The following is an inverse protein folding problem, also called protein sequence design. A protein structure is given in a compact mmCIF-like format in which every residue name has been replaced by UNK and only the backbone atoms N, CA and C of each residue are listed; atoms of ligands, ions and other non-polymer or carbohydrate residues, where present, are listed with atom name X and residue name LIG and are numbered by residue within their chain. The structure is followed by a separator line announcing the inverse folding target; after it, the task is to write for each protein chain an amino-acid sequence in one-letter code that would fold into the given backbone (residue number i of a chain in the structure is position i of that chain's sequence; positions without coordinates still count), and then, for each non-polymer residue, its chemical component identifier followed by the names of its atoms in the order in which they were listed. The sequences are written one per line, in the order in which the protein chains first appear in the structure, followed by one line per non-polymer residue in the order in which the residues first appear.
data_IF_352975341661
#
_entry.id   IF_352975341661
#
_cell.length_a   1.000
_cell.length_b   1.000
_cell.length_c   1.000
_cell.angle_alpha   90.00
_cell.angle_beta   90.00
_cell.angle_gamma   90.00
#
_symmetry.space_group_name_H-M   'P 1'
#
loop_
_entity.id
_entity.type
_entity.pdbx_description
1 polymer ?
#
# COMPACT_ATOMS: atom_id res chain seq x y z
N UNK A 1 -9.57 -3.51 60.03
CA UNK A 1 -9.84 -3.94 58.69
C UNK A 1 -9.18 -3.48 57.41
N UNK A 2 -8.92 -4.31 56.85
CA UNK A 2 -7.81 -4.73 55.61
C UNK A 2 -8.89 -4.18 54.37
N UNK A 3 -8.75 -3.54 53.80
CA UNK A 3 -9.33 -2.83 52.49
C UNK A 3 -8.42 -3.02 51.26
N UNK A 4 -7.13 -3.53 51.34
CA UNK A 4 -5.94 -3.61 50.60
C UNK A 4 -6.43 -4.18 49.38
N UNK A 5 -7.43 -5.70 49.31
CA UNK A 5 -8.01 -6.63 48.28
C UNK A 5 -8.74 -5.74 47.37
N UNK A 6 -8.83 -5.20 47.46
CA UNK A 6 -9.85 -4.24 46.72
C UNK A 6 -9.29 -3.60 45.26
N UNK A 7 -7.52 -2.94 45.35
CA UNK A 7 -6.78 -1.96 44.93
C UNK A 7 -6.50 -3.26 43.80
N UNK A 8 -6.40 -4.63 43.97
CA UNK A 8 -6.20 -5.52 42.49
C UNK A 8 -6.68 -5.37 41.55
N UNK A 9 -7.76 -5.09 41.42
CA UNK A 9 -8.94 -5.26 40.33
C UNK A 9 -8.85 -4.14 39.31
N UNK A 10 -8.75 -3.27 39.76
CA UNK A 10 -8.74 -2.04 38.38
C UNK A 10 -7.78 -1.94 37.81
N UNK A 11 -6.45 -1.67 38.39
CA UNK A 11 -5.24 -1.82 37.62
C UNK A 11 -4.71 -2.75 36.47
N UNK A 12 -5.26 -3.78 36.96
CA UNK A 12 -4.93 -5.51 35.83
C UNK A 12 -6.18 -5.09 34.49
N UNK A 13 -7.42 -4.90 35.01
CA UNK A 13 -8.48 -4.61 33.96
C UNK A 13 -8.04 -3.46 32.96
N UNK A 14 -7.31 -2.42 33.67
CA UNK A 14 -6.70 -1.26 32.49
C UNK A 14 -5.93 -1.44 31.61
N UNK A 15 -4.91 -2.46 32.56
CA UNK A 15 -3.65 -3.30 31.73
C UNK A 15 -4.43 -4.12 30.92
N UNK A 16 -4.99 -5.07 30.85
CA UNK A 16 -5.88 -6.38 29.79
C UNK A 16 -6.17 -5.20 28.87
N UNK A 17 -7.19 -4.07 28.96
CA UNK A 17 -7.61 -3.48 28.34
C UNK A 17 -6.86 -2.37 27.05
N UNK A 18 -6.33 -1.88 27.82
CA UNK A 18 -4.80 -1.17 27.20
C UNK A 18 -4.10 -1.87 26.27
N UNK A 19 -3.63 -3.45 26.81
CA UNK A 19 -3.04 -4.30 25.43
C UNK A 19 -3.72 -4.40 24.58
N UNK A 20 -4.92 -4.84 24.70
CA UNK A 20 -5.56 -5.28 24.04
C UNK A 20 -6.25 -4.24 22.67
N UNK A 21 -6.49 -3.33 23.08
CA UNK A 21 -6.89 -1.95 22.25
C UNK A 21 -5.59 -2.05 21.25
N UNK A 22 -4.52 -1.56 22.09
CA UNK A 22 -3.15 -1.19 21.09
C UNK A 22 -2.81 -2.39 20.49
N UNK A 23 -2.66 -3.84 20.67
CA UNK A 23 -2.72 -5.03 19.69
C UNK A 23 -3.60 -5.26 18.45
N UNK A 24 -4.77 -4.78 18.94
CA UNK A 24 -6.02 -4.33 17.73
C UNK A 24 -5.61 -3.27 16.91
N UNK A 25 -5.23 -2.31 17.22
CA UNK A 25 -4.69 -0.89 16.55
C UNK A 25 -3.82 -1.40 15.52
N UNK A 26 -2.22 -1.71 16.48
CA UNK A 26 -1.47 -1.91 15.17
C UNK A 26 -1.25 -3.33 14.20
N UNK A 27 -2.27 -4.93 14.45
CA UNK A 27 -2.75 -5.70 13.86
C UNK A 27 -3.90 -6.09 13.26
N UNK A 28 -4.60 -5.50 13.65
CA UNK A 28 -6.45 -5.60 13.19
C UNK A 28 -6.86 -6.49 14.07
N UNK A 29 -7.80 -7.59 13.34
CA UNK A 29 -8.48 -9.02 14.10
C UNK A 29 -7.60 -9.39 14.66
N UNK A 30 -6.29 -9.58 14.47
CA UNK A 30 -5.37 -10.33 14.42
C UNK A 30 -4.75 -9.82 16.02
N UNK A 31 -5.02 -9.01 16.19
CA UNK A 31 -4.10 -8.39 17.35
C UNK A 31 -5.20 -8.63 19.09
N UNK A 32 -6.28 -9.15 18.51
CA UNK A 32 -6.85 -10.18 19.85
C UNK A 32 -6.59 -11.33 20.21
N UNK A 33 -5.50 -12.30 18.82
CA UNK A 33 -4.81 -13.41 19.23
C UNK A 33 -3.89 -13.02 20.13
N UNK A 34 -3.07 -11.84 19.53
CA UNK A 34 -1.86 -11.62 20.18
C UNK A 34 -1.94 -11.11 21.78
N UNK A 35 -2.86 -10.51 21.89
CA UNK A 35 -3.31 -9.50 23.28
C UNK A 35 -3.64 -10.67 24.27
N UNK A 36 -4.35 -12.03 23.72
CA UNK A 36 -5.07 -12.84 24.43
C UNK A 36 -4.10 -13.55 25.17
N UNK A 37 -3.07 -14.16 23.96
CA UNK A 37 -2.25 -14.66 24.37
C UNK A 37 -0.86 -14.13 25.40
N UNK A 38 -0.63 -12.97 25.24
CA UNK A 38 0.11 -11.95 26.26
C UNK A 38 -0.30 -11.85 27.79
N UNK A 39 -1.85 -12.04 27.72
CA UNK A 39 -2.54 -11.86 29.21
C UNK A 39 -2.47 -13.39 29.87
N UNK A 40 -2.50 -14.53 28.76
CA UNK A 40 -2.32 -15.94 29.53
C UNK A 40 -0.67 -15.89 30.14
N UNK A 41 0.40 -15.95 28.92
CA UNK A 41 1.74 -16.21 29.58
C UNK A 41 1.47 -14.48 31.19
N UNK A 42 0.93 -13.49 31.39
CA UNK A 42 1.14 -13.00 32.14
C UNK A 42 0.06 -13.57 33.88
N UNK A 43 -1.08 -13.87 33.17
CA UNK A 43 -1.71 -14.56 34.06
C UNK A 43 -0.72 -15.91 34.65
N UNK A 44 -0.21 -16.92 33.81
CA UNK A 44 0.99 -18.21 34.24
C UNK A 44 1.68 -17.58 35.26
N UNK A 45 2.29 -16.59 34.87
CA UNK A 45 3.88 -16.05 35.95
C UNK A 45 3.12 -15.38 36.92
N UNK A 46 2.25 -15.07 37.37
CA UNK A 46 1.33 -14.34 38.27
C UNK A 46 0.99 -15.67 38.95
N UNK A 47 0.26 -16.65 38.39
CA UNK A 47 -0.22 -17.70 39.25
C UNK A 47 0.63 -18.55 39.82
N UNK A 48 1.98 -18.75 39.13
CA UNK A 48 3.27 -19.37 39.71
C UNK A 48 3.91 -18.88 41.21
N UNK A 49 4.28 -17.17 40.55
CA UNK A 49 4.40 -16.65 42.24
C UNK A 49 3.60 -16.99 43.07
N UNK A 50 2.45 -16.42 42.99
CA UNK A 50 1.41 -16.65 44.06
C UNK A 50 1.72 -18.13 44.65
N UNK A 51 1.79 -19.50 43.72
CA UNK A 51 1.68 -20.60 43.95
C UNK A 51 3.11 -20.73 45.03
N UNK A 52 3.92 -20.17 44.80
CA UNK A 52 5.45 -19.95 45.41
C UNK A 52 5.63 -19.26 46.69
N UNK A 53 4.56 -17.89 46.91
CA UNK A 53 4.57 -17.68 47.72
C UNK A 53 4.03 -18.12 48.67
N UNK A 54 2.80 -18.66 48.85
CA UNK A 54 1.73 -19.63 49.76
C UNK A 54 2.78 -20.34 50.27
N UNK A 55 3.59 -21.45 48.46
CA UNK A 55 3.92 -22.49 49.53
C UNK A 55 5.32 -21.96 50.69
N UNK A 56 6.27 -21.19 50.37
CA UNK A 56 6.99 -20.17 51.08
C UNK A 56 6.21 -19.95 52.56
N UNK A 57 5.31 -19.68 52.96
CA UNK A 57 4.14 -19.15 53.86
C UNK A 57 4.23 -20.96 54.62
N UNK A 58 4.14 -22.04 53.46
CA UNK A 58 3.51 -22.98 54.42
C UNK A 58 4.60 -24.67 54.71
N UNK A 59 6.16 -23.49 54.41
CA UNK A 59 7.25 -24.82 54.69
C UNK A 59 7.88 -24.09 55.51
N UNK A 60 8.32 -25.08 56.69
CA UNK A 60 9.13 -24.98 57.33
C UNK A 60 10.76 -25.52 56.63
N UNK A 61 11.80 -25.18 57.31
CA UNK A 61 13.00 -24.09 56.45
C UNK A 61 14.35 -25.35 55.59
N UNK A 62 13.70 -26.81 55.43
CA UNK A 62 14.32 -27.98 55.81
C UNK A 62 14.41 -28.52 54.40
N UNK A 63 13.07 -28.55 53.52
CA UNK A 63 13.27 -29.31 52.37
C UNK A 63 13.19 -28.73 50.72
N UNK A 64 14.49 -28.01 50.58
CA UNK A 64 14.86 -28.03 49.15
C UNK A 64 15.40 -29.12 48.43
N UNK A 65 14.03 -29.76 48.17
CA UNK A 65 14.51 -30.87 46.66
C UNK A 65 14.21 -30.09 45.55
N UNK A 66 15.32 -29.98 45.04
CA UNK A 66 15.79 -29.59 43.41
C UNK A 66 14.84 -30.61 42.44
N UNK A 67 13.16 -30.17 41.58
CA UNK A 67 13.20 -31.22 41.12
C UNK A 67 13.15 -30.22 39.82
N UNK A 68 13.99 -30.96 38.90
CA UNK A 68 13.86 -30.60 37.25
C UNK A 68 12.86 -30.61 36.30
N UNK A 69 12.07 -30.16 36.40
CA UNK A 69 10.85 -29.97 35.02
C UNK A 69 11.62 -28.91 34.52
N UNK A 70 11.39 -29.13 32.89
CA UNK A 70 12.22 -27.87 31.99
C UNK A 70 11.02 -26.93 32.64
N UNK A 71 11.75 -25.70 32.66
CA UNK A 71 10.95 -24.80 33.52
C UNK A 71 10.15 -24.40 32.81
N UNK A 72 8.86 -23.79 33.71
CA UNK A 72 7.98 -23.21 32.23
C UNK A 72 8.58 -21.90 31.57
N UNK A 73 9.66 -21.30 31.94
CA UNK A 73 10.13 -20.53 31.60
C UNK A 73 11.27 -20.60 30.27
N UNK A 74 11.69 -21.86 30.03
CA UNK A 74 12.24 -22.32 28.69
C UNK A 74 11.18 -22.48 27.51
N UNK A 75 9.84 -22.62 27.77
CA UNK A 75 8.52 -22.75 27.18
C UNK A 75 8.28 -21.31 26.72
N UNK A 76 7.84 -20.46 27.44
CA UNK A 76 7.53 -19.18 27.38
C UNK A 76 8.81 -18.51 26.50
N UNK A 77 10.08 -18.44 26.76
CA UNK A 77 10.88 -17.56 25.99
C UNK A 77 11.17 -18.44 24.53
N UNK A 78 10.79 -19.71 24.42
CA UNK A 78 10.94 -20.53 22.65
C UNK A 78 9.50 -19.36 22.62
N UNK A 79 8.31 -19.43 22.91
CA UNK A 79 7.05 -18.84 22.59
C UNK A 79 7.65 -17.65 22.04
N UNK A 80 7.94 -16.88 22.72
CA UNK A 80 8.61 -15.82 22.62
C UNK A 80 9.26 -14.84 21.52
N UNK A 81 10.60 -15.95 21.35
CA UNK A 81 11.06 -16.15 20.20
C UNK A 81 10.84 -16.07 18.77
N UNK A 82 9.70 -17.43 18.81
CA UNK A 82 8.81 -17.48 17.25
C UNK A 82 7.97 -16.58 17.35
N UNK A 83 7.26 -15.61 18.46
CA UNK A 83 6.33 -14.55 17.92
C UNK A 83 7.43 -13.13 18.14
N UNK A 84 8.48 -12.91 17.91
CA UNK A 84 9.78 -12.48 17.25
C UNK A 84 10.22 -12.89 15.86
N UNK A 85 10.72 -13.69 15.75
CA UNK A 85 10.91 -14.13 14.41
C UNK A 85 9.54 -14.17 13.58
N UNK A 86 7.83 -14.52 13.78
CA UNK A 86 6.91 -14.00 13.11
C UNK A 86 6.94 -12.09 12.57
N UNK A 87 6.92 -11.61 13.85
CA UNK A 87 7.14 -10.29 13.50
C UNK A 87 8.19 -9.79 12.68
N UNK A 88 9.73 -10.40 12.79
CA UNK A 88 10.78 -10.43 11.61
C UNK A 88 10.52 -11.09 10.65
N UNK A 89 9.54 -11.72 10.71
CA UNK A 89 9.34 -11.75 9.15
C UNK A 89 9.05 -10.97 8.31
N UNK A 90 9.63 -10.68 7.04
CA UNK A 90 9.31 -9.71 6.30
C UNK A 90 7.56 -9.69 6.01
N UNK A 91 7.20 -8.38 6.32
CA UNK A 91 5.11 -8.69 5.92
C UNK A 91 5.22 -8.60 4.04
N UNK A 92 5.05 -9.41 3.64
CA UNK A 92 4.82 -10.00 1.90
C UNK A 92 4.87 -8.43 1.23
N UNK A 93 5.73 -8.23 0.95
CA UNK A 93 6.17 -6.97 0.02
C UNK A 93 4.88 -6.53 -0.58
N UNK A 94 4.01 -5.50 -0.09
CA UNK A 94 2.90 -4.92 -0.72
C UNK A 94 3.37 -4.55 -1.81
N UNK A 95 3.53 -5.44 -3.26
CA UNK A 95 4.03 -4.64 -4.73
C UNK A 95 3.98 -3.43 -4.74
N UNK A 96 4.56 -2.57 -4.61
CA UNK A 96 4.43 -1.14 -4.44
C UNK A 96 3.41 -1.15 -5.67
N UNK A 97 2.39 -0.51 -5.76
CA UNK A 97 1.28 -0.65 -6.78
C UNK A 97 1.65 0.71 -7.60
N UNK A 98 2.83 1.94 -7.10
CA UNK A 98 3.25 2.90 -7.64
C UNK A 98 4.27 2.25 -8.74
N UNK A 99 4.91 1.40 -8.45
CA UNK A 99 6.26 0.82 -8.99
C UNK A 99 5.48 -0.28 -10.44
N UNK A 100 4.62 -0.67 -9.95
CA UNK A 100 3.77 -1.80 -11.31
C UNK A 100 3.10 -0.74 -11.90
N UNK A 101 2.62 0.50 -11.27
CA UNK A 101 1.79 1.29 -12.46
C UNK A 101 3.29 2.06 -13.41
N UNK A 102 4.31 2.21 -13.09
CA UNK A 102 5.84 2.40 -13.61
C UNK A 102 5.92 1.99 -14.39
N UNK A 103 6.18 0.66 -14.59
CA UNK A 103 6.50 -0.77 -15.20
C UNK A 103 5.79 -0.81 -16.13
N UNK A 104 4.58 -0.69 -15.91
CA UNK A 104 3.51 -1.17 -17.24
C UNK A 104 3.60 0.53 -17.98
N UNK A 105 3.38 1.73 -17.13
CA UNK A 105 3.57 2.76 -18.49
C UNK A 105 4.85 2.69 -18.91
N UNK A 106 5.70 2.17 -18.52
CA UNK A 106 7.10 2.10 -19.27
C UNK A 106 6.64 1.16 -20.32
N UNK A 107 6.12 -0.22 -20.41
CA UNK A 107 6.00 -0.86 -21.65
C UNK A 107 5.14 -0.09 -22.50
N UNK A 108 4.03 -0.14 -22.23
CA UNK A 108 3.05 1.01 -22.99
C UNK A 108 3.85 2.17 -23.67
N UNK A 109 4.49 3.08 -23.03
CA UNK A 109 5.96 3.91 -23.87
C UNK A 109 6.62 3.64 -25.16
N UNK A 110 7.51 2.25 -24.52
CA UNK A 110 8.44 1.82 -25.29
C UNK A 110 7.24 1.10 -27.00
N UNK A 111 6.03 0.58 -26.54
CA UNK A 111 5.27 0.30 -27.40
C UNK A 111 4.76 1.19 -28.78
N UNK A 112 4.41 2.76 -27.89
CA UNK A 112 4.42 3.87 -28.52
C UNK A 112 5.28 4.44 -29.38
N UNK A 113 6.68 4.03 -28.79
CA UNK A 113 8.03 4.50 -29.78
C UNK A 113 8.19 3.78 -30.62
N UNK A 114 8.14 2.25 -30.57
CA UNK A 114 8.06 1.15 -31.43
C UNK A 114 7.02 1.56 -32.76
N UNK A 115 6.20 1.71 -32.27
CA UNK A 115 4.91 2.20 -33.29
C UNK A 115 5.26 3.67 -34.35
N UNK A 116 5.71 4.46 -33.62
CA UNK A 116 6.24 5.56 -33.87
C UNK A 116 7.46 5.24 -35.15
N UNK A 117 8.45 4.72 -34.58
CA UNK A 117 9.56 4.55 -35.45
C UNK A 117 9.33 3.45 -36.55
N UNK A 118 8.50 2.84 -36.78
CA UNK A 118 7.35 1.90 -38.05
C UNK A 118 7.27 2.32 -39.07
N UNK A 119 6.16 3.17 -38.35
CA UNK A 119 4.98 3.82 -38.99
C UNK A 119 5.35 5.61 -39.32
N UNK A 120 6.41 5.94 -38.45
CA UNK A 120 6.62 7.66 -39.27
C UNK A 120 5.86 8.14 -37.90
N UNK A 121 4.93 8.17 -37.58
CA UNK A 121 4.05 8.70 -36.81
C UNK A 121 3.48 8.37 -35.47
N UNK A 122 2.72 8.78 -34.58
CA UNK A 122 2.34 9.11 -33.24
C UNK A 122 0.61 8.18 -33.53
N UNK A 123 0.61 7.11 -32.81
CA UNK A 123 -0.57 5.61 -32.82
C UNK A 123 -1.95 6.90 -32.99
N UNK A 124 -2.74 6.80 -33.55
CA UNK A 124 -3.90 7.65 -33.84
C UNK A 124 -3.53 9.63 -34.25
N UNK A 125 -3.00 9.04 -35.03
CA UNK A 125 -2.30 10.50 -35.96
C UNK A 125 -3.18 10.81 -36.71
N UNK A 126 -3.21 9.31 -37.79
CA UNK A 126 -4.30 9.41 -38.96
C UNK A 126 -5.73 9.55 -38.50
N UNK A 127 -6.31 11.22 -38.53
CA UNK A 127 -7.98 10.94 -38.90
C UNK A 127 -8.17 10.64 -39.90
N UNK A 128 -9.94 9.84 -40.23
CA UNK A 128 -10.39 9.34 -40.94
C UNK A 128 -10.66 11.20 -41.63
N UNK A 129 -10.14 11.12 -43.04
CA UNK A 129 -9.85 12.11 -44.47
C UNK A 129 -11.24 13.48 -44.29
N UNK A 130 -12.75 12.59 -43.60
CA UNK A 130 -13.98 13.32 -44.04
C UNK A 130 -14.19 13.89 -42.77
N UNK A 131 -13.45 13.32 -40.90
CA UNK A 131 -14.28 14.27 -40.04
C UNK A 131 -12.80 14.85 -39.36
N UNK A 132 -11.53 14.44 -39.06
CA UNK A 132 -10.58 14.96 -38.74
C UNK A 132 -10.28 14.74 -37.92
N UNK A 133 -11.14 13.22 -37.07
CA UNK A 133 -11.20 13.01 -35.85
C UNK A 133 -10.34 11.51 -36.09
N UNK A 134 -9.57 10.75 -35.57
CA UNK A 134 -9.38 9.63 -35.65
C UNK A 134 -9.87 8.19 -35.11
N UNK A 135 -11.28 7.29 -36.38
CA UNK A 135 -12.09 6.34 -35.86
C UNK A 135 -11.35 5.08 -34.88
N UNK A 136 -10.21 5.57 -33.85
CA UNK A 136 -9.69 4.02 -33.61
C UNK A 136 -8.31 5.15 -32.18
N UNK A 137 -9.06 4.06 -31.37
CA UNK A 137 -7.41 4.43 -30.10
C UNK A 137 -6.50 3.94 -30.20
N UNK A 138 -5.58 5.07 -30.16
CA UNK A 138 -4.18 4.57 -30.06
C UNK A 138 -3.54 3.73 -29.52
N UNK A 139 -4.29 3.36 -28.28
CA UNK A 139 -4.26 1.84 -27.27
C UNK A 139 -4.38 0.69 -27.97
N UNK A 140 -5.44 1.00 -29.23
CA UNK A 140 -5.18 -0.35 -29.87
C UNK A 140 -4.54 -0.84 -31.35
N UNK A 141 -3.87 0.25 -31.71
CA UNK A 141 -2.95 -0.03 -32.31
C UNK A 141 -1.34 0.00 -32.02
N UNK A 142 -1.52 -0.51 -30.36
CA UNK A 142 -0.15 -0.61 -30.13
C UNK A 142 -0.47 -1.92 -29.38
N UNK A 143 -1.34 -3.20 -29.32
CA UNK A 143 -2.03 -4.02 -28.35
C UNK A 143 -0.65 -5.06 -28.34
N UNK A 144 -0.63 -5.67 -29.87
CA UNK A 144 0.02 -6.69 -30.51
C UNK A 144 1.82 -6.47 -29.64
N UNK A 145 2.16 -5.29 -29.67
CA UNK A 145 3.33 -4.73 -29.17
C UNK A 145 3.80 -4.73 -27.22
N UNK A 146 2.61 -4.80 -27.06
CA UNK A 146 2.91 -4.51 -25.57
C UNK A 146 1.94 -6.36 -25.05
N UNK A 147 2.04 -7.34 -26.28
CA UNK A 147 1.60 -8.64 -25.63
C UNK A 147 0.36 -8.65 -25.79
N UNK A 148 -0.70 -8.11 -26.23
CA UNK A 148 -2.09 -8.56 -26.42
C UNK A 148 -2.63 -8.98 -27.72
N UNK A 149 -1.77 -10.01 -28.27
CA UNK A 149 -1.85 -10.12 -30.02
C UNK A 149 -3.29 -10.89 -30.19
N UNK A 150 -4.38 -11.65 -29.12
CA UNK A 150 -5.16 -12.27 -29.36
C UNK A 150 -6.13 -11.24 -29.42
N UNK A 151 -6.51 -9.87 -28.73
CA UNK A 151 -7.52 -9.07 -28.74
C UNK A 151 -6.72 -7.95 -29.44
N UNK A 152 -5.77 -7.71 -30.43
CA UNK A 152 -5.73 -7.40 -31.45
C UNK A 152 -5.76 -7.79 -32.77
N UNK A 153 -5.83 -9.35 -32.97
CA UNK A 153 -6.50 -10.20 -34.33
C UNK A 153 -8.16 -9.94 -33.55
N UNK A 154 -8.96 -10.42 -32.83
CA UNK A 154 -9.93 -9.56 -32.14
C UNK A 154 -10.85 -8.35 -32.69
N UNK A 155 -9.97 -7.57 -32.78
CA UNK A 155 -10.71 -6.42 -33.54
C UNK A 155 -10.44 -6.06 -34.81
N UNK A 156 -11.35 -5.61 -34.96
CA UNK A 156 -11.80 -5.02 -36.35
C UNK A 156 -11.51 -3.71 -36.92
N UNK A 157 -10.34 -3.29 -37.53
CA UNK A 157 -10.22 -1.74 -37.64
C UNK A 157 -10.94 -0.95 -38.95
N UNK A 158 -11.90 -1.89 -39.56
CA UNK A 158 -12.14 -1.34 -40.85
C UNK A 158 -14.46 -1.25 -40.15
N UNK A 159 -14.28 -1.32 -38.84
CA UNK A 159 -15.44 -0.53 -38.05
C UNK A 159 -15.42 -0.06 -36.92
N UNK A 160 -15.99 0.91 -36.52
CA UNK A 160 -16.02 1.93 -35.75
C UNK A 160 -15.57 1.26 -33.93
N UNK A 161 -15.00 1.98 -33.09
CA UNK A 161 -14.76 1.28 -32.12
C UNK A 161 -15.90 1.34 -31.10
N UNK A 162 -17.20 2.02 -31.42
CA UNK A 162 -18.29 1.65 -31.12
C UNK A 162 -19.39 0.64 -31.28
N UNK A 163 -18.56 0.17 -33.01
CA UNK A 163 -19.61 -1.13 -33.44
C UNK A 163 -19.34 -2.29 -32.33
N UNK A 164 -21.14 -3.03 -32.49
CA UNK A 164 -21.52 -3.99 -31.52
C UNK A 164 -19.92 -5.34 -31.07
N UNK A 165 -19.01 -5.70 -32.21
CA UNK A 165 -18.09 -6.45 -32.35
C UNK A 165 -16.85 -5.67 -31.47
N UNK A 166 -16.45 -4.97 -31.99
CA UNK A 166 -15.41 -4.08 -31.50
C UNK A 166 -15.63 -3.82 -29.56
N UNK A 167 -16.56 -3.47 -29.55
CA UNK A 167 -17.52 -3.29 -27.64
C UNK A 167 -17.89 -4.75 -27.30
N UNK A 168 -17.86 -5.46 -27.92
CA UNK A 168 -18.00 -7.07 -27.42
C UNK A 168 -16.16 -7.54 -26.65
N UNK A 169 -15.40 -6.92 -27.56
CA UNK A 169 -14.08 -6.93 -26.77
C UNK A 169 -13.39 -5.96 -25.64
N UNK A 170 -14.46 -5.02 -25.53
CA UNK A 170 -14.02 -3.57 -24.33
C UNK A 170 -13.77 -4.68 -22.95
N UNK A 171 -14.51 -5.44 -22.43
CA UNK A 171 -14.57 -6.16 -21.03
C UNK A 171 -13.51 -6.71 -21.22
N UNK A 172 -12.27 -7.01 -22.37
CA UNK A 172 -10.83 -8.04 -22.09
C UNK A 172 -10.17 -6.49 -22.16
N UNK A 173 -10.07 -5.32 -21.56
CA UNK A 173 -9.14 -4.33 -21.10
C UNK A 173 -7.83 -5.06 -20.60
N UNK A 174 -6.75 -4.84 -21.54
CA UNK A 174 -5.21 -5.13 -21.19
C UNK A 174 -4.92 -5.07 -19.50
N UNK A 175 -4.37 -5.59 -19.18
CA UNK A 175 -3.76 -5.36 -17.69
C UNK A 175 -2.66 -4.01 -18.01
N UNK A 176 -2.42 -3.74 -19.01
CA UNK A 176 -1.53 -2.61 -19.08
C UNK A 176 -1.92 -1.43 -18.68
N UNK A 177 -3.26 -1.53 -19.25
CA UNK A 177 -4.63 -0.05 -18.90
C UNK A 177 -5.16 -0.36 -17.69
N UNK A 178 -4.74 -0.60 -16.57
CA UNK A 178 -5.60 -0.98 -15.46
C UNK A 178 -5.19 0.56 -14.92
N UNK A 179 -6.14 0.88 -13.95
CA UNK A 179 -5.51 2.01 -12.97
C UNK A 179 -5.06 1.26 -11.81
N UNK A 180 -3.94 1.99 -11.49
CA UNK A 180 -2.89 1.46 -10.46
C UNK A 180 -3.47 2.17 -9.24
N UNK A 181 -3.76 2.67 -8.80
CA UNK A 181 -4.37 3.69 -7.73
C UNK A 181 -5.67 3.37 -7.48
N UNK A 182 -6.14 2.67 -6.06
CA UNK A 182 -7.35 2.41 -5.57
C UNK A 182 -8.82 3.44 -5.62
N UNK A 183 -9.11 3.41 -6.76
CA UNK A 183 -9.73 4.64 -7.02
C UNK A 183 -11.02 4.07 -6.46
N UNK A 184 -11.52 5.05 -5.39
CA UNK A 184 -12.97 5.41 -4.51
C UNK A 184 -14.16 4.77 -4.96
N UNK A 185 -14.38 5.30 -6.61
CA UNK A 185 -15.39 4.67 -7.40
C UNK A 185 -14.54 3.40 -8.15
N UNK A 186 -15.51 2.07 -8.36
CA UNK A 186 -15.04 1.22 -9.61
C UNK A 186 -14.84 1.72 -10.60
N UNK A 187 -13.57 2.35 -11.33
CA UNK A 187 -13.23 2.63 -12.63
C UNK A 187 -14.22 1.28 -13.58
N UNK A 188 -15.08 1.31 -14.27
CA UNK A 188 -15.74 0.98 -15.22
C UNK A 188 -14.75 -0.32 -15.70
N UNK A 189 -14.67 -1.33 -16.11
CA UNK A 189 -14.06 -2.38 -16.06
C UNK A 189 -13.37 -2.10 -17.46
N UNK A 190 -14.13 -1.21 -18.66
CA UNK A 190 -13.85 -1.06 -19.75
C UNK A 190 -13.27 0.56 -19.92
N UNK A 191 -12.89 1.32 -19.01
CA UNK A 191 -11.88 2.71 -18.99
C UNK A 191 -10.54 2.46 -18.35
N UNK A 192 -10.15 3.81 -18.63
CA UNK A 192 -8.70 3.82 -18.56
C UNK A 192 -8.29 5.16 -18.23
N UNK A 193 -7.47 5.27 -17.06
CA UNK A 193 -6.65 6.67 -16.50
C UNK A 193 -5.45 7.04 -17.49
N UNK A 194 -4.72 6.07 -18.68
CA UNK A 194 -3.86 6.28 -19.26
C UNK A 194 -4.02 7.54 -20.50
N UNK A 195 -3.93 8.12 -20.60
CA UNK A 195 -3.55 9.09 -21.75
C UNK A 195 -2.12 9.07 -22.63
N UNK A 196 -2.02 9.13 -23.77
CA UNK A 196 -0.86 9.91 -24.43
C UNK A 196 -0.80 11.21 -25.01
N UNK A 197 -0.13 12.11 -24.77
CA UNK A 197 -0.43 13.18 -24.60
C UNK A 197 1.28 13.29 -25.68
N UNK A 198 0.73 14.12 -27.10
CA UNK A 198 1.93 14.42 -28.00
C UNK A 198 2.12 15.84 -28.12
N UNK A 199 3.67 16.54 -27.67
CA UNK A 199 4.48 17.57 -28.21
C UNK A 199 4.97 17.86 -29.61
N UNK A 200 5.36 18.84 -29.89
CA UNK A 200 6.51 19.11 -31.17
C UNK A 200 8.00 18.51 -30.77
N UNK A 201 8.14 18.03 -29.37
CA UNK A 201 9.18 17.48 -28.87
C UNK A 201 9.29 16.42 -28.94
N UNK A 202 8.34 15.36 -28.61
CA UNK A 202 8.08 14.00 -28.43
C UNK A 202 6.59 13.19 -27.72
N UNK A 203 6.57 12.80 -26.49
CA UNK A 203 5.19 12.04 -25.97
C UNK A 203 5.27 11.69 -24.73
N UNK A 204 4.44 12.14 -24.25
CA UNK A 204 4.04 11.26 -22.31
C UNK A 204 2.72 10.10 -22.35
N UNK A 205 3.32 9.27 -21.84
CA UNK A 205 2.22 8.41 -21.34
C UNK A 205 2.00 8.86 -20.01
N UNK A 206 0.79 9.46 -19.04
CA UNK A 206 0.26 9.92 -18.20
C UNK A 206 -0.83 9.27 -17.34
N UNK A 207 -1.07 9.08 -16.42
CA UNK A 207 -1.98 8.58 -15.56
C UNK A 207 -2.80 9.52 -14.83
N UNK A 208 -3.85 9.46 -15.38
CA UNK A 208 -4.78 10.80 -14.59
C UNK A 208 -6.05 10.13 -14.32
N UNK A 209 -6.77 10.26 -12.58
CA UNK A 209 -7.58 9.18 -12.30
C UNK A 209 -9.06 10.82 -12.41
N UNK A 210 -9.11 11.49 -12.04
CA UNK A 210 -10.13 12.44 -12.78
C UNK A 210 -10.44 12.17 -14.60
N UNK A 211 -9.72 11.77 -15.16
CA UNK A 211 -9.91 11.73 -16.86
C UNK A 211 -10.35 10.22 -17.10
N UNK A 212 -10.90 9.31 -16.38
CA UNK A 212 -11.01 7.90 -17.08
C UNK A 212 -12.28 7.62 -18.03
N UNK A 213 -11.62 7.38 -18.99
CA UNK A 213 -12.08 6.98 -20.45
C UNK A 213 -12.02 5.84 -20.75
N UNK A 214 -12.92 5.38 -21.54
CA UNK A 214 -13.43 4.21 -22.17
C UNK A 214 -12.16 3.91 -23.17
N UNK A 215 -11.52 2.77 -22.69
CA UNK A 215 -9.84 2.45 -23.46
C UNK A 215 -9.65 2.19 -25.21
N UNK A 216 -10.97 2.29 -25.75
CA UNK A 216 -11.07 2.12 -27.24
C UNK A 216 -11.33 3.50 -27.70
N UNK A 217 -11.82 4.41 -26.94
CA UNK A 217 -11.94 5.39 -27.37
C UNK A 217 -10.96 6.32 -28.06
N UNK A 218 -11.15 6.98 -29.06
CA UNK A 218 -10.29 7.56 -29.74
C UNK A 218 -9.79 9.03 -29.32
N UNK A 219 -10.42 9.16 -28.18
CA UNK A 219 -9.93 10.25 -27.23
C UNK A 219 -8.13 11.12 -27.29
N UNK A 220 -7.26 11.79 -27.41
CA UNK A 220 -6.64 12.12 -27.33
C UNK A 220 -6.86 13.41 -26.42
N UNK A 221 -5.99 13.56 -25.32
CA UNK A 221 -5.84 14.62 -24.28
C UNK A 221 -5.09 15.58 -24.54
N UNK A 222 -5.17 16.92 -24.94
CA UNK A 222 -4.51 17.61 -25.03
C UNK A 222 -3.57 18.37 -23.91
N UNK A 223 -2.47 18.92 -24.51
CA UNK A 223 -1.56 19.54 -23.37
C UNK A 223 -1.94 20.42 -22.38
N UNK A 224 -3.04 21.25 -22.45
CA UNK A 224 -3.76 22.56 -21.71
C UNK A 224 -4.81 21.45 -21.25
N UNK A 225 -5.55 20.55 -22.08
CA UNK A 225 -6.77 19.90 -21.28
C UNK A 225 -6.05 19.03 -19.95
N UNK A 226 -4.96 18.51 -20.24
CA UNK A 226 -4.32 17.93 -19.07
C UNK A 226 -4.31 18.85 -17.99
N UNK A 227 -3.10 19.58 -18.62
CA UNK A 227 -2.98 20.89 -17.38
C UNK A 227 -4.07 21.69 -16.48
N UNK A 228 -5.10 21.44 -17.39
CA UNK A 228 -6.21 22.27 -16.63
C UNK A 228 -7.16 20.89 -15.54
N UNK A 229 -7.04 19.39 -16.31
CA UNK A 229 -7.06 18.87 -14.95
C UNK A 229 -6.12 18.80 -13.79
N UNK A 230 -5.24 18.81 -14.38
CA UNK A 230 -3.72 18.95 -13.39
C UNK A 230 -3.97 20.39 -12.63
N UNK A 231 -4.97 20.63 -12.30
CA UNK A 231 -4.66 21.53 -11.16
C UNK A 231 -4.85 20.51 -9.71
N UNK A 232 -4.84 21.25 -9.07
CA UNK A 232 -5.34 20.89 -7.39
C UNK A 232 -6.70 20.97 -6.94
N UNK A 233 -7.19 19.80 -6.91
CA UNK A 233 -8.70 19.88 -6.43
C UNK A 233 -8.70 20.55 -5.27
N UNK A 234 -10.12 21.40 -5.22
CA UNK A 234 -10.54 22.84 -4.11
C UNK A 234 -10.37 21.79 -2.90
N UNK A 235 -9.85 23.03 -1.81
CA UNK A 235 -10.00 22.60 -0.41
C UNK A 235 -11.07 21.56 0.37
N UNK A 236 -11.11 20.51 0.36
CA UNK A 236 -12.50 19.48 0.91
C UNK A 236 -12.44 18.52 0.20
N UNK A 237 -11.74 18.01 -1.01
CA UNK A 237 -12.27 17.77 -1.86
C UNK A 237 -10.87 16.05 -2.35
N UNK A 238 -11.05 15.24 -1.89
CA UNK A 238 -9.43 14.07 -2.51
C UNK A 238 -8.72 14.08 -1.78
N UNK A 239 -7.77 15.43 -1.26
CA UNK A 239 -6.21 15.75 -1.21
C UNK A 239 -5.62 15.62 0.42
N UNK A 240 -6.86 16.13 1.41
CA UNK A 240 -7.18 15.69 2.55
C UNK A 240 -8.06 15.18 3.07
N UNK A 241 -8.88 13.82 2.76
CA UNK A 241 -9.98 13.67 3.12
C UNK A 241 -9.39 12.34 4.37
N UNK A 242 -8.13 12.04 4.79
CA UNK A 242 -7.78 11.09 5.75
C UNK A 242 -6.62 11.73 6.58
N UNK A 243 -7.19 12.59 7.07
CA UNK A 243 -6.70 12.77 8.51
C UNK A 243 -4.93 13.64 8.42
N UNK A 244 -4.54 14.09 9.33
CA UNK A 244 -3.08 14.36 9.80
C UNK A 244 -1.81 13.92 9.30
N UNK A 245 -1.67 13.02 8.11
CA UNK A 245 -0.87 12.08 7.91
C UNK A 245 -1.16 11.19 6.90
N UNK A 246 -1.88 10.99 6.52
CA UNK A 246 -2.38 10.18 4.97
C UNK A 246 -2.39 11.02 3.93
N UNK A 247 -1.79 11.72 3.11
CA UNK A 247 -1.73 11.73 1.48
C UNK A 247 -2.40 11.06 0.96
N UNK A 248 -3.15 10.73 -0.12
CA UNK A 248 -3.93 9.84 -1.03
C UNK A 248 -3.16 10.32 -2.20
N UNK A 249 -2.99 11.34 -2.11
CA UNK A 249 -2.69 12.18 -3.74
C UNK A 249 -1.31 11.51 -3.72
N UNK A 250 -1.31 10.02 -4.92
CA UNK A 250 -0.29 9.42 -5.83
C UNK A 250 0.01 10.29 -6.22
N UNK A 251 1.13 11.35 -6.55
CA UNK A 251 1.13 12.30 -7.98
C UNK A 251 1.22 11.59 -9.15
N UNK A 252 0.96 12.22 -10.60
CA UNK A 252 0.62 11.33 -11.44
C UNK A 252 2.04 10.90 -12.23
N UNK A 253 1.88 9.52 -12.35
CA UNK A 253 2.78 9.19 -13.33
C UNK A 253 2.89 9.54 -14.54
N UNK A 254 4.18 10.51 -15.39
CA UNK A 254 4.46 10.78 -16.53
C UNK A 254 5.84 9.64 -16.81
N UNK A 255 5.39 9.06 -18.24
CA UNK A 255 6.28 8.12 -18.46
C UNK A 255 6.73 8.58 -19.97
N UNK A 256 8.16 8.34 -20.49
CA UNK A 256 8.06 7.99 -21.85
C UNK A 256 8.86 6.74 -22.25
N UNK A 257 9.23 6.41 -23.11
CA UNK A 257 10.41 5.19 -23.59
C UNK A 257 11.09 4.86 -22.81
N UNK A 258 12.03 5.89 -22.23
CA UNK A 258 13.30 6.13 -21.68
C UNK A 258 13.18 6.54 -20.24
N UNK A 259 12.06 7.35 -19.84
CA UNK A 259 12.08 8.00 -18.48
C UNK A 259 10.72 7.81 -17.86
N UNK A 260 10.67 7.61 -16.40
CA UNK A 260 9.21 8.35 -15.66
C UNK A 260 9.74 9.25 -14.77
N UNK A 261 8.70 10.26 -14.40
CA UNK A 261 8.40 11.22 -13.37
C UNK A 261 7.54 11.18 -12.81
N UNK A 262 7.28 11.64 -11.36
CA UNK A 262 5.95 12.16 -10.67
C UNK A 262 5.79 13.58 -10.74
N UNK A 263 4.54 13.74 -11.31
CA UNK A 263 4.02 15.07 -11.32
C UNK A 263 3.24 15.42 -10.11
N UNK A 264 3.40 16.63 -9.57
CA UNK A 264 2.41 17.06 -8.63
C UNK A 264 1.54 17.84 -9.42
N UNK A 265 0.17 18.40 -8.25
CA UNK A 265 -0.21 19.23 -8.98
C UNK A 265 0.23 20.38 -9.15
N UNK A 266 -0.31 20.71 -10.84
CA UNK A 266 -0.04 21.94 -10.89
C UNK A 266 1.43 22.11 -12.37
N UNK A 267 2.16 20.75 -11.75
CA UNK A 267 3.54 20.78 -12.17
C UNK A 267 3.10 20.55 -13.85
N UNK A 268 4.39 21.21 -15.09
CA UNK A 268 3.83 21.08 -16.36
C UNK A 268 4.20 19.99 -16.24
N UNK A 269 4.01 19.52 -18.04
CA UNK A 269 4.99 18.33 -18.59
C UNK A 269 6.40 18.47 -18.98
N UNK A 270 7.13 18.11 -18.04
CA UNK A 270 8.55 18.16 -18.49
C UNK A 270 8.79 18.29 -20.01
N UNK A 271 10.05 18.82 -20.65
CA UNK A 271 10.19 18.46 -22.10
C UNK A 271 10.67 17.27 -22.54
N UNK A 272 10.54 16.76 -23.63
CA UNK A 272 11.01 15.35 -23.72
C UNK A 272 12.05 15.15 -23.81
N UNK A 273 13.06 16.07 -24.29
CA UNK A 273 14.92 16.15 -24.45
C UNK A 273 15.47 16.63 -23.08
N UNK A 274 15.00 16.93 -22.27
CA UNK A 274 15.79 18.03 -20.98
C UNK A 274 15.52 17.29 -20.20
N UNK A 275 16.26 16.05 -19.98
CA UNK A 275 16.61 15.64 -18.45
C UNK A 275 18.18 14.85 -18.56
N UNK A 276 18.95 15.90 -17.55
CA UNK A 276 20.03 15.27 -16.58
C UNK A 276 19.35 14.08 -15.93
N UNK A 277 20.02 12.58 -15.65
CA UNK A 277 19.94 11.31 -15.15
C UNK A 277 20.02 11.24 -13.57
N UNK A 278 19.36 12.98 -12.86
CA UNK A 278 18.95 12.76 -11.81
C UNK A 278 17.36 12.44 -11.79
N UNK A 279 17.56 11.03 -11.82
CA UNK A 279 15.40 11.09 -10.78
C UNK A 279 15.50 11.80 -9.82
N UNK A 280 14.58 12.42 -9.82
CA UNK A 280 14.45 13.00 -8.27
C UNK A 280 13.09 11.76 -8.07
N UNK A 281 14.15 11.23 -7.51
CA UNK A 281 13.80 9.96 -7.32
C UNK A 281 12.57 10.00 -6.06
N UNK A 282 11.62 9.86 -5.95
CA UNK A 282 10.79 9.62 -4.91
C UNK A 282 11.35 8.58 -3.75
N UNK A 283 12.99 8.41 -3.37
CA UNK A 283 13.73 8.21 -2.77
C UNK A 283 14.12 8.54 -1.20
N UNK A 284 13.91 10.19 -1.70
CA UNK A 284 13.64 11.21 -0.79
C UNK A 284 12.33 11.07 0.51
N UNK A 285 11.52 10.83 -0.13
CA UNK A 285 10.28 10.53 0.47
C UNK A 285 10.12 9.22 0.87
N UNK A 286 10.97 8.72 1.79
CA UNK A 286 10.84 7.59 2.65
C UNK A 286 9.67 8.26 3.29
N UNK A 287 8.15 8.04 3.45
CA UNK A 287 7.16 7.62 4.20
C UNK A 287 7.81 6.56 5.19
N UNK A 288 8.88 7.06 5.96
CA UNK A 288 9.26 6.74 7.24
C UNK A 288 7.63 6.30 7.51
N UNK A 289 6.87 5.39 8.01
CA UNK A 289 5.56 4.98 8.57
C UNK A 289 6.05 4.73 10.21
N UNK A 290 6.20 6.63 10.69
CA UNK A 290 6.29 7.05 12.03
C UNK A 290 5.30 5.80 12.80
N UNK A 291 4.35 5.58 11.78
CA UNK A 291 2.98 5.14 12.91
C UNK A 291 3.52 3.80 13.12
N UNK A 292 4.60 3.15 12.71
CA UNK A 292 4.94 1.75 12.69
C UNK A 292 5.88 1.94 14.17
N UNK A 293 6.44 2.74 14.22
CA UNK A 293 7.71 2.55 14.99
C UNK A 293 7.25 3.29 16.20
N UNK A 294 6.62 4.19 15.96
CA UNK A 294 5.60 5.15 17.25
C UNK A 294 4.71 4.14 17.80
N UNK A 295 3.88 3.27 17.13
CA UNK A 295 3.12 2.04 17.86
C UNK A 295 4.30 1.32 18.27
N UNK A 296 5.06 0.51 17.74
CA UNK A 296 5.81 -0.56 18.42
C UNK A 296 6.45 -0.05 19.42
N UNK A 297 7.56 1.68 20.19
CA UNK A 297 7.69 1.86 20.89
C UNK A 297 6.57 1.96 22.30
N UNK A 298 5.15 2.18 21.41
CA UNK A 298 4.28 2.45 22.84
C UNK A 298 4.29 1.02 23.54
N UNK A 299 4.03 -0.17 21.96
CA UNK A 299 3.50 -1.49 22.61
C UNK A 299 4.67 -1.84 23.14
N UNK A 300 6.05 -2.14 23.05
CA UNK A 300 6.85 -2.05 23.76
C UNK A 300 7.26 -1.43 25.40
N UNK A 301 6.93 -0.41 25.57
CA UNK A 301 6.41 0.19 26.61
C UNK A 301 5.58 -0.30 27.85
N UNK A 302 4.09 -0.46 27.07
CA UNK A 302 3.26 -1.09 27.55
C UNK A 302 3.56 -2.62 27.59
N UNK A 303 3.84 -3.38 27.30
CA UNK A 303 4.39 -4.78 27.49
C UNK A 303 5.58 -5.01 27.99
N UNK A 304 6.81 -3.94 28.30
CA UNK A 304 6.98 -3.88 29.48
C UNK A 304 7.19 -3.64 31.28
N UNK A 305 6.45 -3.10 31.18
CA UNK A 305 5.61 -1.85 32.26
C UNK A 305 5.59 -3.06 33.47
N UNK A 306 5.16 -4.12 33.39
CA UNK A 306 4.61 -4.94 34.58
C UNK A 306 6.52 -5.47 35.17
N UNK A 307 7.34 -5.35 34.71
CA UNK A 307 8.65 -6.16 35.09
C UNK A 307 9.54 -4.81 36.06
N UNK A 308 9.09 -4.04 35.67
CA UNK A 308 9.98 -2.80 36.33
C UNK A 308 8.80 -2.96 38.23
N UNK A 309 7.63 -3.17 37.93
CA UNK A 309 6.70 -3.82 39.07
C UNK A 309 7.12 -4.82 40.04
N UNK A 310 7.75 -5.66 39.17
CA UNK A 310 7.98 -7.11 39.94
C UNK A 310 9.43 -6.73 40.65
N UNK A 311 10.32 -6.26 40.44
CA UNK A 311 11.51 -5.77 40.83
C UNK A 311 11.30 -4.85 42.29
N UNK A 312 10.33 -4.05 42.06
CA UNK A 312 10.08 -3.68 43.23
C UNK A 312 9.57 -4.41 44.43
N UNK A 313 8.91 -5.36 44.25
CA UNK A 313 8.01 -6.38 44.37
C UNK A 313 9.56 -7.17 45.49
N UNK A 314 10.33 -7.56 44.78
CA UNK A 314 10.97 -8.38 45.27
C UNK A 314 11.77 -6.89 46.41
N UNK A 315 12.45 -6.24 45.91
CA UNK A 315 13.17 -5.18 46.93
C UNK A 315 12.52 -5.14 48.65
N UNK A 316 10.95 -5.06 47.87
CA UNK A 316 10.33 -4.97 49.84
C UNK A 316 10.35 -6.63 50.19
N UNK A 317 10.10 -7.20 49.45
CA UNK A 317 10.22 -8.97 50.08
C UNK A 317 12.35 -9.05 50.89
N UNK A 318 13.33 -8.72 50.12
CA UNK A 318 14.51 -8.48 51.11
C UNK A 318 14.65 -7.48 51.97
#
# INVERSE_FOLDING_TARGET
MRSSDAQFRSTHLFYALTLTAASVALLGAWGMGVSLFVLLIWWQILSSARREARAALARPLLARRRTGGVRLETAVAGVVVLLVLGLFMPAPERVDSMEQARISMQLVARAVAAYQAEHGCLPGSTGDGDTGLPSHSWRVAILDAIGEAPLARSYDPDQSWDAKDNQAIARYRPWHYHPFYPCADAVAATHTSLHLIANERGFWIVEHAGLAEHWMHPGRLDAEAFQRANTMPPQGEGFWQEGFFVSTFRGRLAVNAHQSTTLLPGDPLPPPDRFASSPRSARGVHIIHYGNIVRLVIFLAVALYPIRWLNRINASMA
#
